data_IF_186301230688
#
_entry.id   IF_186301230688
#
_cell.length_a   1.000
_cell.length_b   1.000
_cell.length_c   1.000
_cell.angle_alpha   90.00
_cell.angle_beta   90.00
_cell.angle_gamma   90.00
#
_symmetry.space_group_name_H-M   'P 1'
#
loop_
_entity.id
_entity.type
_entity.pdbx_description
1 polymer ?
#
# COMPACT_ATOMS: atom_id res chain seq x y z
N UNK A 1 -13.61 -17.93 29.39
CA UNK A 1 -12.77 -18.90 28.89
C UNK A 1 -11.92 -18.63 27.77
N UNK A 2 -10.27 -18.32 27.75
CA UNK A 2 -9.81 -18.26 27.03
C UNK A 2 -9.29 -18.99 25.41
N UNK A 3 -9.54 -18.67 24.14
CA UNK A 3 -9.48 -19.78 23.11
C UNK A 3 -7.83 -19.59 23.01
N UNK A 4 -7.54 -21.19 23.11
CA UNK A 4 -6.11 -21.52 23.15
C UNK A 4 -5.72 -21.97 21.36
N UNK A 5 -5.07 -20.39 21.14
CA UNK A 5 -4.55 -20.60 19.92
C UNK A 5 -3.67 -21.39 19.43
N UNK A 6 -4.44 -22.86 18.97
CA UNK A 6 -3.13 -23.90 18.59
C UNK A 6 -2.34 -23.25 16.73
N UNK A 7 -1.17 -23.47 17.07
CA UNK A 7 -0.50 -23.38 15.92
C UNK A 7 -0.51 -24.57 14.66
N UNK A 8 -1.37 -24.85 14.27
CA UNK A 8 -1.72 -25.35 13.20
C UNK A 8 -1.15 -24.97 11.77
N UNK A 9 -0.01 -25.65 11.57
CA UNK A 9 0.69 -26.41 10.44
C UNK A 9 -0.12 -26.83 9.55
N UNK A 10 -1.11 -26.01 8.28
CA UNK A 10 -1.79 -26.59 7.01
C UNK A 10 -0.90 -26.24 5.97
N UNK A 11 -0.89 -27.72 5.29
CA UNK A 11 -0.77 -27.57 3.85
C UNK A 11 -1.20 -26.63 3.08
N UNK A 12 -0.74 -26.01 2.49
CA UNK A 12 -0.76 -25.38 1.07
C UNK A 12 -1.84 -25.55 0.76
N UNK A 13 -1.60 -26.73 -0.29
CA UNK A 13 -3.41 -27.87 -0.98
C UNK A 13 -4.47 -28.00 -0.34
N UNK A 14 -3.92 -28.13 0.91
CA UNK A 14 -5.28 -28.73 2.36
C UNK A 14 -5.97 -27.48 1.92
N UNK A 15 -5.72 -26.10 2.23
CA UNK A 15 -6.10 -25.05 2.38
C UNK A 15 -6.71 -24.45 1.56
N UNK A 16 -6.02 -24.49 0.24
CA UNK A 16 -6.79 -24.14 -1.17
C UNK A 16 -8.30 -25.27 -1.30
N UNK A 17 -8.18 -26.36 -0.84
CA UNK A 17 -9.22 -27.17 -0.77
C UNK A 17 -10.51 -27.05 0.18
N UNK A 18 -9.82 -26.64 1.37
CA UNK A 18 -10.69 -25.85 2.36
C UNK A 18 -11.29 -24.43 1.46
N UNK A 19 -10.66 -23.77 1.09
CA UNK A 19 -11.17 -22.29 0.67
C UNK A 19 -12.30 -22.85 -0.29
N UNK A 20 -12.15 -23.66 -1.51
CA UNK A 20 -13.12 -23.91 -2.49
C UNK A 20 -14.57 -24.42 -2.17
N UNK A 21 -14.22 -24.57 -1.07
CA UNK A 21 -15.44 -25.45 -0.14
C UNK A 21 -16.41 -24.49 0.74
N UNK A 22 -15.65 -23.43 0.64
CA UNK A 22 -16.76 -22.43 1.49
C UNK A 22 -17.71 -21.52 0.97
N UNK A 23 -18.53 -20.79 1.25
CA UNK A 23 -19.69 -20.63 0.83
C UNK A 23 -19.33 -18.75 0.10
N UNK A 24 -19.74 -18.53 -1.01
CA UNK A 24 -19.73 -17.26 -1.37
C UNK A 24 -19.67 -15.88 -0.67
N UNK A 25 -19.91 -15.68 0.71
CA UNK A 25 -20.20 -14.80 1.67
C UNK A 25 -18.45 -14.80 2.19
N UNK A 26 -18.76 -16.19 3.07
CA UNK A 26 -16.79 -16.58 3.32
C UNK A 26 -15.71 -16.42 2.76
N UNK A 27 -16.16 -16.51 1.04
CA UNK A 27 -15.25 -16.27 -0.45
C UNK A 27 -14.47 -14.92 -0.18
N UNK A 28 -16.29 -14.24 -0.17
CA UNK A 28 -15.67 -12.34 -0.05
C UNK A 28 -15.05 -12.17 1.16
N UNK A 29 -15.67 -12.41 2.21
CA UNK A 29 -14.65 -12.14 3.46
C UNK A 29 -13.11 -12.32 3.69
N UNK A 30 -12.94 -13.68 3.32
CA UNK A 30 -11.61 -14.32 3.37
C UNK A 30 -10.87 -13.17 2.20
N UNK A 31 -11.58 -12.65 0.82
CA UNK A 31 -11.04 -12.21 -0.27
C UNK A 31 -10.57 -10.57 1.01
N UNK A 32 -11.29 -10.07 1.21
CA UNK A 32 -11.25 -8.44 1.90
C UNK A 32 -10.11 -9.08 2.88
N UNK A 33 -10.09 -10.18 3.70
CA UNK A 33 -8.90 -10.07 4.73
C UNK A 33 -7.74 -10.09 4.15
N UNK A 34 -7.95 -10.71 2.94
CA UNK A 34 -6.13 -10.99 2.33
C UNK A 34 -6.09 -10.17 1.61
N UNK A 35 -6.72 -8.96 0.82
CA UNK A 35 -6.40 -8.11 0.31
C UNK A 35 -5.89 -6.64 1.44
N UNK A 36 -6.04 -6.86 2.61
CA UNK A 36 -6.02 -5.72 3.51
C UNK A 36 -4.96 -6.08 4.15
N UNK A 37 -4.20 -7.81 4.17
CA UNK A 37 -2.96 -7.65 4.96
C UNK A 37 -1.80 -7.77 3.88
N UNK A 38 -2.20 -7.84 2.39
CA UNK A 38 -1.16 -7.91 1.49
C UNK A 38 -1.16 -5.93 1.15
N UNK A 39 -1.87 -5.55 1.62
CA UNK A 39 -1.48 -3.93 1.25
C UNK A 39 -0.98 -3.52 2.12
N UNK A 40 -1.07 -3.98 3.93
CA UNK A 40 -0.15 -3.73 4.80
C UNK A 40 1.19 -3.89 4.36
N UNK A 41 1.52 -5.13 4.00
CA UNK A 41 2.56 -5.61 3.58
C UNK A 41 3.81 -4.96 2.89
N UNK A 42 3.02 -4.29 2.10
CA UNK A 42 2.90 -4.02 0.55
C UNK A 42 3.31 -2.74 0.97
N UNK A 43 2.62 -1.75 2.02
CA UNK A 43 3.13 -0.66 2.69
C UNK A 43 4.23 -0.53 3.47
N UNK A 44 4.50 -1.52 4.33
CA UNK A 44 5.65 -1.82 5.07
C UNK A 44 7.17 -2.44 4.50
N UNK A 45 6.48 -2.50 3.20
CA UNK A 45 8.38 -2.95 2.07
C UNK A 45 8.20 -1.70 1.14
N UNK A 46 7.01 -0.50 0.92
CA UNK A 46 7.31 0.45 0.47
C UNK A 46 7.98 1.70 1.33
N UNK A 47 7.90 1.40 2.59
CA UNK A 47 8.35 2.33 3.41
C UNK A 47 9.85 2.12 3.78
N UNK A 48 10.25 0.77 3.37
CA UNK A 48 11.73 0.35 3.58
C UNK A 48 12.47 0.35 2.06
N UNK A 49 11.66 0.46 0.88
CA UNK A 49 12.48 0.37 -0.31
C UNK A 49 13.43 1.75 -0.66
N UNK A 50 14.97 1.39 -0.89
CA UNK A 50 15.71 2.63 -0.88
C UNK A 50 15.35 3.39 -2.14
N UNK A 51 14.90 2.89 -2.90
CA UNK A 51 14.21 3.89 -4.57
C UNK A 51 12.99 5.14 -3.67
N UNK A 52 12.09 4.46 -2.75
CA UNK A 52 11.11 5.23 -2.58
C UNK A 52 11.45 6.21 -1.73
N UNK A 53 12.42 6.45 -0.59
CA UNK A 53 12.59 7.08 0.37
C UNK A 53 14.19 7.74 -0.33
N UNK A 54 14.57 7.48 -1.66
CA UNK A 54 15.09 8.40 -2.17
C UNK A 54 14.18 9.69 -2.94
N UNK A 55 13.49 9.09 -3.98
CA UNK A 55 12.54 10.18 -4.18
C UNK A 55 12.10 10.95 -2.94
N UNK A 56 11.42 10.22 -2.09
CA UNK A 56 11.27 11.24 -1.01
C UNK A 56 11.78 12.64 -0.31
N UNK A 57 13.88 11.67 -0.42
CA UNK A 57 14.77 12.75 0.11
C UNK A 57 14.64 13.90 -1.02
N UNK A 58 14.68 13.41 -2.46
CA UNK A 58 14.99 14.55 -3.68
C UNK A 58 13.76 15.61 -3.16
N UNK A 59 12.53 15.17 -3.06
CA UNK A 59 11.04 15.66 -3.07
C UNK A 59 11.76 16.86 -1.97
N UNK A 60 12.08 16.38 -0.68
CA UNK A 60 12.21 17.84 0.24
C UNK A 60 13.43 18.49 -0.08
N UNK A 61 14.53 17.93 -0.80
CA UNK A 61 15.77 18.99 -0.86
C UNK A 61 15.01 19.98 -2.01
N UNK A 62 14.03 19.49 -3.11
CA UNK A 62 13.74 20.74 -4.00
C UNK A 62 13.29 21.35 -3.07
N UNK A 63 11.93 20.99 -2.50
CA UNK A 63 11.13 21.97 -1.01
C UNK A 63 11.64 23.20 -0.62
N UNK A 64 13.36 22.33 -0.07
CA UNK A 64 14.06 23.15 1.02
C UNK A 64 14.82 24.04 0.38
N UNK A 65 15.07 23.80 -1.27
CA UNK A 65 15.89 24.68 -2.26
C UNK A 65 14.86 25.49 -2.82
N UNK A 66 13.47 25.82 -2.40
CA UNK A 66 12.78 26.66 -3.58
C UNK A 66 12.66 26.03 -4.25
N UNK A 67 12.98 24.84 -5.12
CA UNK A 67 12.46 24.48 -6.49
C UNK A 67 11.08 23.81 -6.65
N UNK A 68 10.40 24.79 -6.57
CA UNK A 68 9.01 24.64 -6.18
C UNK A 68 8.37 25.70 -7.37
N UNK A 69 7.32 25.47 -8.11
CA UNK A 69 6.50 26.74 -8.44
C UNK A 69 5.27 26.76 -7.97
N UNK A 70 4.74 27.68 -7.55
CA UNK A 70 3.42 27.83 -7.00
C UNK A 70 2.17 28.05 -8.19
N UNK A 71 1.08 27.98 -7.88
CA UNK A 71 -0.04 27.69 -8.85
C UNK A 71 -0.31 29.14 -9.18
N UNK A 72 0.05 30.31 -8.34
CA UNK A 72 -0.57 31.71 -9.29
C UNK A 72 1.02 31.88 -9.51
N UNK A 73 2.62 31.63 -9.99
CA UNK A 73 3.68 31.87 -10.40
C UNK A 73 3.52 31.31 -11.88
N UNK A 74 2.82 29.87 -12.08
CA UNK A 74 2.25 29.05 -13.11
C UNK A 74 1.33 29.93 -13.87
N UNK A 75 -0.06 30.68 -13.44
CA UNK A 75 -1.02 31.40 -13.92
C UNK A 75 -0.37 33.15 -14.64
N UNK A 76 0.65 33.55 -13.25
CA UNK A 76 1.01 34.74 -14.64
C UNK A 76 2.07 34.33 -15.33
N UNK A 77 2.94 33.64 -15.18
CA UNK A 77 3.81 33.22 -16.65
C UNK A 77 3.21 32.32 -17.68
N UNK A 78 2.27 32.22 -17.77
CA UNK A 78 1.08 31.67 -18.50
C UNK A 78 0.86 33.17 -19.45
N UNK A 79 -0.13 34.44 -18.43
CA UNK A 79 -0.75 35.58 -18.84
C UNK A 79 -0.07 36.53 -19.43
N UNK A 80 1.76 36.49 -19.13
CA UNK A 80 2.61 37.45 -19.70
C UNK A 80 3.06 36.80 -21.47
N UNK A 81 2.69 35.31 -21.81
CA UNK A 81 3.26 34.86 -23.30
C UNK A 81 1.74 34.72 -23.87
N UNK A 82 0.86 35.21 -23.51
CA UNK A 82 -0.56 35.34 -24.37
C UNK A 82 -0.47 36.88 -24.56
#
# INVERSE_FOLDING_TARGET
>A
MAKKKVKLLVPFESLVQSIAELSIEDKRRLWAFLEDELARMEEETWEQDPAVRAEIEEARAAYAAGDYMTINEYIAGKCEKG
#
